data_IF_566728702480
#
_entry.id   IF_566728702480
#
_cell.length_a   1.000
_cell.length_b   1.000
_cell.length_c   1.000
_cell.angle_alpha   90.00
_cell.angle_beta   90.00
_cell.angle_gamma   90.00
#
_symmetry.space_group_name_H-M   'P 1'
#
loop_
_entity.id
_entity.type
_entity.pdbx_description
1 polymer ?
#
# COMPACT_ATOMS: atom_id res chain seq x y z
N UNK A 1 -9.00 -21.00 7.50
CA UNK A 1 -10.83 -20.55 7.30
C UNK A 1 -10.94 -19.89 6.51
N UNK A 2 -10.59 -18.99 6.01
CA UNK A 2 -10.57 -17.54 4.60
C UNK A 2 -10.04 -17.85 3.34
N UNK A 3 -8.92 -18.97 3.11
CA UNK A 3 -8.95 -19.28 1.68
C UNK A 3 -10.00 -19.94 0.94
N UNK A 4 -10.89 -20.54 1.59
CA UNK A 4 -11.86 -21.65 1.11
C UNK A 4 -13.35 -20.58 0.57
N UNK A 5 -13.64 -19.17 1.71
CA UNK A 5 -14.62 -18.52 1.41
C UNK A 5 -13.79 -17.63 -0.40
N UNK A 6 -12.22 -16.93 0.16
CA UNK A 6 -11.99 -16.77 -1.57
C UNK A 6 -12.40 -17.43 -2.71
N UNK A 7 -11.80 -18.50 -3.04
CA UNK A 7 -12.03 -19.63 -3.63
C UNK A 7 -13.23 -19.93 -4.14
N UNK A 8 -14.39 -19.91 -3.22
CA UNK A 8 -15.97 -20.14 -3.45
C UNK A 8 -16.36 -18.50 -3.69
N UNK A 9 -15.79 -17.78 -3.35
CA UNK A 9 -16.39 -16.19 -4.20
C UNK A 9 -15.69 -16.03 -5.58
N UNK A 10 -14.43 -16.71 -5.87
CA UNK A 10 -14.07 -15.58 -7.34
C UNK A 10 -14.12 -16.72 -8.23
N UNK A 11 -14.75 -18.49 -7.74
CA UNK A 11 -15.04 -18.85 -8.67
C UNK A 11 -14.13 -19.38 -10.03
N UNK A 12 -12.97 -19.20 -9.77
CA UNK A 12 -11.74 -19.03 -10.64
C UNK A 12 -11.97 -20.63 -11.59
N UNK A 13 -11.57 -20.82 -13.05
CA UNK A 13 -12.46 -21.29 -14.03
C UNK A 13 -11.13 -22.65 -13.69
N UNK A 14 -9.74 -22.25 -12.95
CA UNK A 14 -9.13 -23.60 -12.18
C UNK A 14 -8.23 -22.79 -11.01
N UNK A 15 -8.87 -24.01 -9.66
CA UNK A 15 -9.06 -23.23 -8.34
C UNK A 15 -7.54 -23.32 -8.01
N UNK A 16 -6.80 -24.53 -8.27
CA UNK A 16 -5.35 -24.71 -8.46
C UNK A 16 -4.06 -23.61 -8.25
N UNK A 17 -4.29 -23.15 -9.79
CA UNK A 17 -3.56 -21.74 -10.05
C UNK A 17 -4.05 -20.95 -8.84
N UNK A 18 -5.35 -20.64 -8.57
CA UNK A 18 -5.50 -19.23 -8.05
C UNK A 18 -5.09 -19.64 -6.26
N UNK A 19 -5.17 -21.06 -5.97
CA UNK A 19 -4.91 -21.56 -4.69
C UNK A 19 -2.98 -21.30 -4.69
N UNK A 20 -2.36 -21.20 -5.72
CA UNK A 20 -1.20 -21.46 -6.30
C UNK A 20 -0.57 -19.90 -5.44
N UNK A 21 -1.47 -18.98 -6.17
CA UNK A 21 -0.97 -17.65 -6.36
C UNK A 21 -1.34 -16.72 -4.84
N UNK A 22 -2.51 -17.00 -4.29
CA UNK A 22 -2.42 -16.94 -3.23
C UNK A 22 -1.46 -17.58 -2.10
N UNK A 23 -1.21 -19.19 -2.12
CA UNK A 23 -0.32 -19.15 -1.39
C UNK A 23 1.75 -18.73 -1.58
N UNK A 24 1.47 -18.51 -2.78
CA UNK A 24 2.67 -17.45 -2.74
C UNK A 24 3.20 -16.45 -2.63
N UNK A 25 2.06 -14.90 -2.65
CA UNK A 25 1.73 -14.49 -2.40
C UNK A 25 1.81 -14.28 -0.79
N UNK A 26 1.37 -15.58 0.54
CA UNK A 26 1.49 -15.22 1.87
C UNK A 26 3.16 -15.80 2.01
N UNK A 27 3.39 -16.90 1.35
CA UNK A 27 4.62 -17.18 1.33
C UNK A 27 6.19 -15.37 1.26
N UNK A 28 5.70 -14.95 -0.21
CA UNK A 28 6.55 -14.08 0.28
C UNK A 28 6.22 -12.96 1.22
N UNK A 29 4.89 -12.68 1.63
CA UNK A 29 4.61 -12.07 2.76
C UNK A 29 5.58 -12.44 4.58
N UNK A 30 5.57 -13.64 4.73
CA UNK A 30 6.10 -14.45 5.50
C UNK A 30 7.61 -14.13 5.55
N UNK A 31 8.51 -14.63 4.56
CA UNK A 31 9.87 -14.51 4.06
C UNK A 31 9.90 -13.27 4.34
N UNK A 32 9.72 -12.52 3.86
CA UNK A 32 10.32 -10.80 3.68
C UNK A 32 9.96 -10.41 4.86
N UNK A 33 9.01 -10.20 6.31
CA UNK A 33 8.61 -9.46 7.26
C UNK A 33 8.59 -8.04 6.91
N UNK A 34 8.33 -7.30 5.34
CA UNK A 34 8.20 -6.54 5.30
C UNK A 34 6.61 -6.53 4.60
N UNK A 35 5.84 -5.63 5.85
CA UNK A 35 4.58 -5.17 5.45
C UNK A 35 4.09 -4.84 4.38
N UNK A 36 5.36 -3.98 3.66
CA UNK A 36 5.27 -3.40 2.32
C UNK A 36 4.93 -4.36 1.04
N UNK A 37 5.31 -5.36 1.02
CA UNK A 37 4.75 -5.68 -0.48
C UNK A 37 3.21 -6.50 -0.75
N UNK A 38 2.28 -6.10 0.21
CA UNK A 38 1.03 -5.98 0.14
C UNK A 38 0.31 -4.97 -0.26
N UNK A 39 0.82 -3.89 -0.13
CA UNK A 39 0.57 -2.68 -0.79
C UNK A 39 0.34 -2.46 -2.15
N UNK A 40 -0.62 -2.49 -2.76
CA UNK A 40 -1.02 -2.03 -4.08
C UNK A 40 -1.62 -0.61 -4.13
N UNK A 41 -1.79 0.23 -5.63
CA UNK A 41 -2.16 1.37 -6.13
C UNK A 41 -3.48 0.84 -5.02
N UNK A 42 -4.54 0.17 -5.06
CA UNK A 42 -5.94 0.61 -4.53
C UNK A 42 -5.62 0.59 -3.17
N UNK A 43 -4.88 -0.04 -2.13
CA UNK A 43 -4.01 0.39 -1.04
C UNK A 43 -3.71 2.28 -0.86
N UNK A 44 -2.86 2.35 -1.30
CA UNK A 44 -2.52 3.79 -1.68
C UNK A 44 -3.47 4.36 -1.61
N UNK A 45 -4.63 4.10 -2.38
CA UNK A 45 -5.93 5.32 -2.56
C UNK A 45 -6.51 5.34 -1.47
N UNK A 46 -7.49 3.83 -0.86
CA UNK A 46 -7.26 3.88 0.38
C UNK A 46 -6.96 4.42 1.69
N UNK A 47 -5.99 4.02 1.70
CA UNK A 47 -4.84 5.13 2.81
C UNK A 47 -5.05 6.77 2.38
N UNK A 48 -4.97 7.08 1.36
CA UNK A 48 -5.02 8.46 1.11
C UNK A 48 -6.73 9.15 1.40
N UNK A 49 -7.42 7.91 0.86
CA UNK A 49 -8.86 8.54 1.51
C UNK A 49 -9.33 8.21 3.02
N UNK A 50 -8.44 7.46 3.68
CA UNK A 50 -8.16 7.43 5.22
C UNK A 50 -7.60 8.28 6.13
N UNK A 51 -6.68 9.47 4.86
CA UNK A 51 -5.65 10.48 5.99
C UNK A 51 -6.65 11.74 5.31
N UNK A 52 -7.53 11.62 4.30
CA UNK A 52 -8.02 12.83 3.96
C UNK A 52 -9.77 12.54 4.21
N UNK A 53 -10.39 12.33 5.28
CA UNK A 53 -11.75 12.58 5.29
C UNK A 53 -12.51 13.90 5.13
N UNK A 54 -11.43 14.76 4.83
CA UNK A 54 -12.17 16.28 4.62
C UNK A 54 -12.55 16.35 2.96
N UNK A 55 -11.94 15.21 2.28
CA UNK A 55 -12.39 15.25 0.48
C UNK A 55 -11.18 16.43 0.01
N UNK A 56 -10.34 17.17 0.92
CA UNK A 56 -9.86 18.05 0.41
C UNK A 56 -8.77 17.73 -1.19
N UNK A 57 -8.53 16.53 -1.03
CA UNK A 57 -7.71 16.29 -2.02
C UNK A 57 -5.96 16.39 -2.06
N UNK A 58 -6.08 16.58 -0.72
CA UNK A 58 -4.61 17.19 -0.16
C UNK A 58 -4.33 16.73 1.20
N UNK A 59 -3.49 16.08 2.20
CA UNK A 59 -3.11 15.54 3.47
C UNK A 59 -1.85 16.35 3.71
N UNK A 60 -1.78 17.15 4.65
CA UNK A 60 -0.79 17.41 5.89
C UNK A 60 0.28 16.37 5.56
N UNK A 61 1.76 17.12 5.88
CA UNK A 61 2.63 16.38 6.26
C UNK A 61 3.00 15.44 7.17
N UNK A 62 1.88 15.84 8.71
CA UNK A 62 2.09 14.75 9.40
C UNK A 62 1.34 13.63 9.31
N UNK A 63 0.25 14.06 8.68
CA UNK A 63 -1.12 12.51 7.72
C UNK A 63 -0.10 12.05 6.98
N UNK A 64 0.58 12.83 5.84
CA UNK A 64 1.86 11.88 4.90
C UNK A 64 2.58 10.69 5.96
N UNK A 65 3.31 11.39 6.97
CA UNK A 65 4.37 10.64 7.91
C UNK A 65 3.68 9.62 8.72
N UNK A 66 2.43 9.92 8.86
CA UNK A 66 1.13 8.43 9.52
C UNK A 66 1.01 7.83 9.10
N UNK A 67 0.39 8.15 7.66
CA UNK A 67 0.14 6.79 6.15
C UNK A 67 2.26 6.08 6.20
N UNK A 68 2.77 6.77 6.13
CA UNK A 68 3.89 6.24 5.88
C UNK A 68 4.19 5.03 6.74
N UNK A 69 4.29 5.41 8.18
CA UNK A 69 4.14 4.52 9.29
C UNK A 69 3.26 3.47 9.47
N UNK A 70 1.97 3.52 8.81
CA UNK A 70 1.05 2.38 8.71
C UNK A 70 1.31 1.94 7.76
N UNK A 71 2.19 2.41 6.66
CA UNK A 71 2.91 1.34 5.60
C UNK A 71 4.28 0.52 5.89
N UNK A 72 4.46 0.40 7.27
CA UNK A 72 5.63 0.28 7.85
C UNK A 72 6.85 0.88 6.98
N UNK A 73 7.23 1.92 6.83
CA UNK A 73 7.82 3.13 5.94
C UNK A 73 8.70 4.07 7.06
N UNK A 74 9.21 3.92 8.05
CA UNK A 74 9.34 4.53 9.38
C UNK A 74 10.69 5.56 8.86
N UNK A 75 11.50 5.43 7.57
CA UNK A 75 12.21 6.86 7.19
C UNK A 75 11.61 6.94 5.54
N UNK A 76 10.98 7.89 5.24
CA UNK A 76 10.82 8.41 3.84
C UNK A 76 11.93 8.60 2.90
N UNK A 77 12.35 8.20 2.53
CA UNK A 77 13.73 8.50 1.46
C UNK A 77 13.33 9.13 0.39
N UNK A 78 12.01 9.23 -0.38
CA UNK A 78 11.54 10.16 -1.34
C UNK A 78 11.54 11.40 -0.32
N UNK A 79 12.07 12.39 -1.29
CA UNK A 79 11.86 14.04 -0.70
C UNK A 79 10.54 14.50 -1.44
N UNK A 80 10.23 15.20 -0.46
CA UNK A 80 9.12 16.07 -1.24
C UNK A 80 9.39 17.33 -2.07
N UNK A 81 8.58 17.87 -2.89
CA UNK A 81 9.36 19.29 -3.59
C UNK A 81 8.57 19.80 -2.75
N UNK A 82 9.94 20.93 -2.70
CA UNK A 82 9.92 22.00 -2.39
C UNK A 82 8.58 23.27 -1.48
N UNK A 83 7.96 22.61 -2.87
CA UNK A 83 6.52 23.59 -2.41
C UNK A 83 5.00 22.45 -1.50
N UNK A 84 5.13 21.49 -1.45
CA UNK A 84 4.38 20.41 -1.02
C UNK A 84 4.52 19.81 0.21
N UNK A 85 5.60 20.77 0.58
CA UNK A 85 5.91 20.15 2.40
C UNK A 85 5.68 20.37 3.55
N UNK A 86 4.28 21.19 3.26
CA UNK A 86 3.38 21.66 4.03
C UNK A 86 2.01 20.72 3.72
N UNK A 87 1.67 20.43 2.77
CA UNK A 87 0.77 19.36 2.28
C UNK A 87 0.68 19.05 0.64
N UNK A 88 0.56 17.67 1.06
CA UNK A 88 0.89 16.34 -0.20
C UNK A 88 -0.49 16.66 -1.23
N UNK A 89 -0.54 16.73 -2.34
CA UNK A 89 -1.29 16.27 -3.16
C UNK A 89 -1.93 14.79 -3.58
N UNK A 90 -2.88 14.33 -3.44
CA UNK A 90 -3.62 13.24 -4.29
C UNK A 90 -1.90 11.98 -5.21
N UNK A 91 -1.75 12.99 -5.95
CA UNK A 91 -0.79 12.82 -7.31
C UNK A 91 0.43 12.29 -6.63
N UNK A 92 0.79 13.40 -5.56
CA UNK A 92 2.35 13.49 -4.82
C UNK A 92 2.14 12.20 -4.03
N UNK A 93 1.44 12.17 -3.42
CA UNK A 93 1.38 10.87 -2.26
C UNK A 93 1.51 9.78 -2.94
N UNK A 94 0.58 9.64 -3.92
CA UNK A 94 0.46 8.11 -4.81
C UNK A 94 2.24 8.02 -5.12
N UNK A 95 3.00 9.17 -5.81
CA UNK A 95 3.58 8.61 -6.44
C UNK A 95 4.93 8.15 -5.41
N UNK A 96 4.95 9.22 -4.12
CA UNK A 96 6.04 9.31 -3.23
C UNK A 96 5.57 7.97 -2.59
N UNK A 97 4.61 7.31 -2.29
CA UNK A 97 4.60 6.21 -1.35
C UNK A 97 4.74 4.92 -2.76
N UNK A 98 4.63 5.00 -3.55
CA UNK A 98 5.08 3.70 -4.35
C UNK A 98 6.21 3.75 -5.40
N UNK A 99 6.84 4.97 -4.95
CA UNK A 99 8.29 4.86 -5.17
C UNK A 99 9.22 4.15 -3.65
N UNK A 100 8.14 4.67 -2.28
CA UNK A 100 8.80 4.08 -1.28
C UNK A 100 8.60 3.03 -1.25
N UNK A 101 7.20 2.40 -1.75
CA UNK A 101 7.20 0.67 -1.68
C UNK A 101 8.23 -0.05 -2.58
N UNK A 102 8.23 0.56 -3.74
CA UNK A 102 9.27 -0.21 -4.56
C UNK A 102 10.70 -0.73 -3.74
N UNK A 103 11.24 0.95 -3.30
CA UNK A 103 12.72 0.81 -2.59
C UNK A 103 12.30 0.23 -1.39
N UNK A 104 11.36 -0.36 -0.74
CA UNK A 104 11.41 -1.03 0.31
C UNK A 104 11.51 -3.18 -0.27
N UNK A 105 10.90 -3.12 -1.07
CA UNK A 105 10.87 -3.92 -1.62
C UNK A 105 12.32 -4.78 -2.03
N UNK A 106 13.10 -4.27 -2.16
CA UNK A 106 14.70 -4.56 -2.57
C UNK A 106 15.62 -4.57 -1.58
#
# INVERSE_FOLDING_TARGET
QELCTRVMYHRPSDPNAFLLEVLDTLRTARDSMVPTAFFTAEDIEATFGMMDPTGKGSVSRQQYEQALRNVGVEKPAVALPEGEQERVCRSTFQRCMQEELAAASV
#
